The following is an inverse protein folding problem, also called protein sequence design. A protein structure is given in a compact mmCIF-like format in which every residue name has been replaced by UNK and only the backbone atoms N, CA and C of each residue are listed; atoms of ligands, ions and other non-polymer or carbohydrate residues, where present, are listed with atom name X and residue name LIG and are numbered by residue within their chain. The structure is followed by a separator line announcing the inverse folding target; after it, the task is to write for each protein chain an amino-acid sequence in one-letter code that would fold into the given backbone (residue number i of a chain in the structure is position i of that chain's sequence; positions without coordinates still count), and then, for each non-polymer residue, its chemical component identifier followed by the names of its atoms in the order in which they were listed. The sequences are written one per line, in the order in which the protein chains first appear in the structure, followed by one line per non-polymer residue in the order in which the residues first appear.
data_IF_080466749589
#
_entry.id   IF_080466749589
#
_cell.length_a   1.000
_cell.length_b   1.000
_cell.length_c   1.000
_cell.angle_alpha   90.00
_cell.angle_beta   90.00
_cell.angle_gamma   90.00
#
_symmetry.space_group_name_H-M   'P 1'
#
loop_
_entity.id
_entity.type
_entity.pdbx_description
1 polymer ?
#
# COMPACT_ATOMS: atom_id res chain seq x y z
N UNK A 1 17.06 10.55 35.44
CA UNK A 1 15.67 10.28 36.11
C UNK A 1 14.56 10.33 34.88
N UNK A 2 13.43 9.42 35.69
CA UNK A 2 12.84 8.75 34.84
C UNK A 2 11.28 9.12 35.22
N UNK A 3 10.42 9.66 34.08
CA UNK A 3 9.03 9.69 34.06
C UNK A 3 8.43 8.51 33.92
N UNK A 4 7.48 7.73 33.90
CA UNK A 4 7.07 6.44 34.31
C UNK A 4 5.66 6.41 34.54
N UNK A 5 4.79 6.33 33.23
CA UNK A 5 2.91 5.94 33.40
C UNK A 5 2.60 4.94 33.24
N UNK A 6 2.12 4.73 33.98
CA UNK A 6 0.92 3.11 33.56
C UNK A 6 0.22 3.35 32.66
N UNK A 7 -0.11 2.48 31.44
CA UNK A 7 -1.26 2.51 30.79
C UNK A 7 -2.39 1.02 30.88
N UNK A 8 -4.07 1.89 30.93
CA UNK A 8 -4.45 0.62 31.17
C UNK A 8 -5.24 0.53 29.66
N UNK A 9 -4.03 0.39 28.49
CA UNK A 9 -4.66 -0.17 27.10
C UNK A 9 -4.39 -1.49 26.53
N UNK A 10 -5.34 -2.50 25.85
CA UNK A 10 -6.03 -3.31 25.69
C UNK A 10 -6.17 -3.97 24.18
N UNK A 11 -5.75 -3.01 23.42
CA UNK A 11 -5.19 -3.42 21.82
C UNK A 11 -4.31 -2.61 21.37
N UNK A 12 -3.94 -3.18 20.32
CA UNK A 12 -2.63 -2.44 19.77
C UNK A 12 -3.18 -1.18 18.84
N UNK A 13 -4.33 -0.85 18.46
CA UNK A 13 -5.01 -0.11 17.49
C UNK A 13 -5.36 1.45 19.12
N UNK A 14 -5.63 1.11 19.92
CA UNK A 14 -5.67 1.78 21.35
C UNK A 14 -4.38 2.05 21.92
N UNK A 15 -3.60 1.33 21.73
CA UNK A 15 -1.87 1.95 21.62
C UNK A 15 -1.28 3.07 20.93
N UNK A 16 -1.54 2.28 19.39
CA UNK A 16 -0.97 3.31 18.34
C UNK A 16 -1.67 4.46 18.53
N UNK A 17 -3.42 4.73 19.10
CA UNK A 17 -4.10 5.56 18.72
C UNK A 17 -3.78 6.76 20.03
N UNK A 18 -3.32 6.09 20.83
CA UNK A 18 -2.95 6.68 22.05
C UNK A 18 -1.62 7.35 21.45
N UNK A 19 -0.75 6.72 21.33
CA UNK A 19 0.92 7.49 20.73
C UNK A 19 0.71 8.55 19.81
N UNK A 20 -0.31 8.42 19.39
CA UNK A 20 -0.44 9.24 18.06
C UNK A 20 -1.30 10.82 18.34
N UNK A 21 -2.33 11.13 19.33
CA UNK A 21 -2.64 11.70 20.74
C UNK A 21 -1.48 12.27 21.25
N UNK A 22 -0.68 11.66 21.51
CA UNK A 22 0.73 11.84 22.63
C UNK A 22 1.28 13.22 21.83
N UNK A 23 1.76 12.28 20.41
CA UNK A 23 2.75 13.22 19.88
C UNK A 23 2.00 14.58 19.56
N UNK A 24 0.85 14.71 18.93
CA UNK A 24 0.28 16.03 18.64
C UNK A 24 0.05 16.71 20.48
N UNK A 25 -0.13 15.87 21.16
CA UNK A 25 -0.01 16.67 22.41
C UNK A 25 1.32 17.68 23.27
N UNK A 26 2.55 16.57 22.68
CA UNK A 26 3.21 17.32 22.42
C UNK A 26 3.76 18.61 21.52
N UNK A 27 3.05 18.44 20.47
CA UNK A 27 3.21 19.57 19.31
C UNK A 27 2.73 20.65 20.44
N UNK A 28 1.84 20.57 20.77
CA UNK A 28 0.87 21.62 21.24
C UNK A 28 0.92 22.03 22.44
N UNK A 29 1.62 21.17 23.76
CA UNK A 29 2.40 21.68 24.87
C UNK A 29 3.44 22.29 24.61
N UNK A 30 4.27 21.77 23.81
CA UNK A 30 5.83 22.55 23.50
C UNK A 30 6.09 23.08 22.57
N UNK A 31 5.15 23.16 21.15
CA UNK A 31 5.32 24.02 20.15
C UNK A 31 6.38 23.28 19.32
N UNK A 32 7.20 22.45 19.78
CA UNK A 32 7.79 21.07 18.99
C UNK A 32 7.63 19.82 19.60
N UNK A 33 8.13 18.69 18.36
CA UNK A 33 8.31 17.53 18.32
C UNK A 33 8.96 17.03 17.48
N UNK A 34 10.33 17.01 17.20
CA UNK A 34 11.29 16.80 16.43
C UNK A 34 11.79 15.25 16.71
N UNK A 35 11.98 14.58 16.01
CA UNK A 35 12.46 13.38 16.27
C UNK A 35 14.10 12.89 15.82
N UNK A 36 14.81 11.93 16.70
CA UNK A 36 15.98 11.45 16.08
C UNK A 36 15.41 9.91 16.18
N UNK A 37 14.74 9.52 15.36
CA UNK A 37 13.41 7.88 15.34
C UNK A 37 14.79 6.97 14.83
N UNK A 38 14.87 6.25 15.65
CA UNK A 38 15.66 5.28 16.10
C UNK A 38 15.50 4.02 16.46
N UNK A 39 14.64 3.01 16.41
CA UNK A 39 13.47 2.15 16.87
C UNK A 39 14.58 0.76 16.88
N UNK A 40 14.25 0.44 18.46
CA UNK A 40 14.85 -0.49 18.78
C UNK A 40 14.32 -1.54 19.71
N UNK A 41 14.33 -3.05 20.05
CA UNK A 41 13.59 -3.84 20.79
C UNK A 41 14.76 -4.37 21.68
N UNK A 42 14.65 -3.96 22.42
CA UNK A 42 15.11 -5.25 24.18
C UNK A 42 14.40 -6.32 24.62
N UNK A 43 14.42 -7.13 24.02
CA UNK A 43 13.41 -8.38 24.42
C UNK A 43 13.33 -8.69 25.53
N UNK A 44 14.91 -8.93 25.82
CA UNK A 44 15.28 -9.28 27.58
C UNK A 44 14.62 -8.37 28.65
N UNK A 45 14.09 -7.39 28.35
CA UNK A 45 13.73 -5.82 29.01
C UNK A 45 11.97 -5.78 28.76
N UNK A 46 11.60 -6.43 27.59
CA UNK A 46 10.40 -5.82 26.82
C UNK A 46 9.91 -4.71 26.34
N UNK A 47 11.29 -4.09 25.96
CA UNK A 47 10.97 -2.46 25.72
C UNK A 47 11.51 -2.21 24.56
N UNK A 48 10.80 -1.27 24.14
CA UNK A 48 10.90 -0.78 22.62
C UNK A 48 11.09 0.79 22.88
N UNK A 49 12.62 1.03 22.74
CA UNK A 49 13.38 1.88 22.55
C UNK A 49 12.52 3.09 20.87
N UNK A 50 12.50 3.94 20.61
CA UNK A 50 11.56 4.72 19.67
C UNK A 50 12.90 5.67 19.59
N UNK A 51 13.46 5.89 20.48
CA UNK A 51 14.68 7.04 20.28
C UNK A 51 14.49 8.34 21.04
N UNK A 52 14.98 9.32 20.41
CA UNK A 52 15.07 10.95 21.22
C UNK A 52 13.80 11.81 20.66
N UNK A 53 13.71 12.43 21.18
CA UNK A 53 12.17 13.37 20.83
C UNK A 53 13.34 15.37 21.33
N UNK A 54 13.49 16.02 20.40
CA UNK A 54 13.30 17.17 20.96
C UNK A 54 12.02 18.10 21.21
N UNK A 55 11.52 18.38 22.40
CA UNK A 55 10.34 19.22 22.25
C UNK A 55 10.90 20.76 22.63
N UNK A 56 11.98 21.18 21.99
CA UNK A 56 12.39 22.51 22.39
C UNK A 56 13.10 23.25 23.87
N UNK A 57 13.49 21.41 24.56
CA UNK A 57 13.80 21.77 26.34
C UNK A 57 15.17 21.95 25.87
N UNK A 58 16.29 22.03 27.07
CA UNK A 58 17.53 22.01 27.20
C UNK A 58 17.74 20.60 26.99
N UNK A 59 17.89 19.86 26.23
CA UNK A 59 18.44 18.34 25.88
C UNK A 59 17.31 17.65 25.70
N UNK A 60 17.62 16.93 24.54
CA UNK A 60 16.44 15.67 24.09
C UNK A 60 16.32 14.73 25.06
N UNK A 61 14.81 14.48 24.55
CA UNK A 61 14.07 13.33 25.99
C UNK A 61 14.01 11.92 25.36
N UNK A 62 14.86 10.84 25.69
CA UNK A 62 14.69 9.28 25.28
C UNK A 62 13.21 8.85 25.45
N UNK A 63 12.39 8.20 24.71
CA UNK A 63 11.33 7.90 24.87
C UNK A 63 11.74 6.71 24.39
N UNK A 64 10.67 5.60 25.28
CA UNK A 64 10.48 4.35 24.97
C UNK A 64 9.32 3.53 25.70
N UNK A 65 8.79 2.62 25.40
CA UNK A 65 7.37 1.88 26.16
C UNK A 65 7.69 -0.03 26.78
N UNK A 66 7.02 0.24 27.39
CA UNK A 66 7.33 -1.79 27.94
C UNK A 66 6.26 -2.32 27.39
N UNK A 67 6.22 -3.41 27.37
CA UNK A 67 4.67 -4.37 26.87
C UNK A 67 4.73 -5.66 27.32
N UNK A 68 3.39 -5.86 27.87
CA UNK A 68 3.25 -7.48 28.41
C UNK A 68 2.82 -8.28 27.57
N UNK A 69 2.04 -7.77 26.28
CA UNK A 69 1.45 -8.52 25.54
C UNK A 69 2.25 -8.07 24.70
N UNK A 70 1.81 -8.82 22.79
CA UNK A 70 3.16 -7.94 22.30
C UNK A 70 1.91 -6.98 21.53
N UNK A 71 2.87 -5.84 20.95
CA UNK A 71 2.39 -5.29 20.81
C UNK A 71 0.91 -4.21 21.26
N UNK A 72 0.94 -4.07 22.70
CA UNK A 72 0.23 -3.68 23.95
C UNK A 72 0.92 -2.72 24.66
N UNK A 73 1.11 -1.78 24.63
CA UNK A 73 1.36 -0.96 25.81
C UNK A 73 0.92 -0.63 27.25
N UNK A 74 1.98 -0.83 28.03
CA UNK A 74 1.65 -1.03 29.36
C UNK A 74 2.19 0.11 30.09
N UNK A 75 3.54 0.33 29.75
CA UNK A 75 4.05 1.83 30.37
C UNK A 75 4.95 2.53 29.48
N UNK A 76 4.74 3.74 29.68
CA UNK A 76 5.77 4.86 28.55
C UNK A 76 6.80 5.39 29.62
N UNK A 77 7.98 5.34 29.08
CA UNK A 77 9.00 5.85 29.67
C UNK A 77 9.85 7.45 28.93
N UNK A 78 9.55 8.75 29.99
CA UNK A 78 10.65 9.42 29.56
C UNK A 78 12.08 9.74 30.15
N UNK A 79 13.19 9.97 29.49
CA UNK A 79 14.66 9.51 30.20
C UNK A 79 15.63 10.82 29.32
N UNK A 80 15.82 11.67 30.20
CA UNK A 80 16.85 12.99 29.79
C UNK A 80 18.44 12.21 30.12
N UNK A 81 19.01 12.31 29.18
CA UNK A 81 20.64 11.65 29.30
C UNK A 81 21.11 13.15 30.34
N UNK A 82 21.70 12.19 31.18
CA UNK A 82 22.58 13.02 32.00
C UNK A 82 22.08 14.02 33.38
N UNK A 83 20.92 15.24 32.87
CA UNK A 83 20.07 15.83 33.64
C UNK A 83 18.97 15.68 34.44
N UNK A 84 18.75 16.15 35.64
CA UNK A 84 17.42 15.78 36.12
C UNK A 84 16.35 16.59 35.52
N UNK A 85 15.30 15.57 34.97
CA UNK A 85 14.00 16.97 34.37
C UNK A 85 13.97 17.66 35.51
N UNK A 86 13.67 18.77 35.15
CA UNK A 86 12.30 19.89 36.32
C UNK A 86 11.92 19.33 36.37
N UNK A 87 11.21 19.18 37.79
CA UNK A 87 9.85 19.21 38.26
C UNK A 87 8.74 20.40 37.41
N UNK A 88 9.01 21.21 36.79
CA UNK A 88 7.89 21.98 36.08
C UNK A 88 7.62 21.40 34.93
N UNK A 89 8.94 20.67 34.01
CA UNK A 89 9.10 19.81 32.74
C UNK A 89 8.61 19.01 33.11
N UNK A 90 8.73 17.95 34.25
CA UNK A 90 8.24 16.78 34.51
C UNK A 90 6.30 16.87 34.98
N UNK A 91 6.16 17.98 35.22
CA UNK A 91 4.47 18.32 35.87
C UNK A 91 3.82 18.01 33.80
N UNK A 92 4.60 19.05 33.28
CA UNK A 92 3.96 19.54 31.97
C UNK A 92 3.63 18.20 31.18
N UNK A 93 4.97 17.28 31.14
CA UNK A 93 4.93 16.25 30.59
C UNK A 93 3.97 15.04 30.83
N UNK A 94 3.60 15.12 32.07
CA UNK A 94 2.45 14.30 32.99
C UNK A 94 1.19 14.68 32.61
N UNK A 95 1.01 15.61 32.35
CA UNK A 95 0.01 16.62 31.77
C UNK A 95 -0.57 16.58 30.29
N UNK A 96 0.81 16.62 29.60
CA UNK A 96 0.49 15.80 27.95
C UNK A 96 0.00 14.66 27.62
N UNK A 97 0.16 13.86 28.92
CA UNK A 97 0.08 12.02 28.58
C UNK A 97 -1.07 12.30 29.52
N UNK A 98 -1.23 12.52 30.29
CA UNK A 98 -2.95 12.44 30.66
C UNK A 98 -3.71 13.02 29.95
N UNK A 99 -3.72 14.10 29.29
CA UNK A 99 -4.49 14.88 28.05
C UNK A 99 -4.50 13.73 27.02
N UNK A 100 -3.28 12.94 26.35
CA UNK A 100 -3.19 12.24 25.21
C UNK A 100 -4.09 11.11 25.35
N UNK A 101 -3.94 10.68 27.41
CA UNK A 101 -4.96 9.46 27.35
C UNK A 101 -6.44 9.53 27.20
N UNK A 102 -6.93 11.19 27.62
CA UNK A 102 -8.32 11.43 27.57
C UNK A 102 -8.65 11.61 25.92
N UNK A 103 -8.06 12.03 24.98
CA UNK A 103 -8.07 12.60 23.48
C UNK A 103 -8.08 11.28 23.10
N UNK A 104 -7.36 10.24 22.97
CA UNK A 104 -7.15 8.92 22.48
C UNK A 104 -8.63 8.61 21.38
N UNK A 105 -9.20 8.85 22.14
CA UNK A 105 -10.33 7.62 21.79
C UNK A 105 -11.43 8.74 20.76
N UNK A 106 -10.87 9.91 20.75
CA UNK A 106 -12.07 10.95 19.93
C UNK A 106 -11.11 11.79 18.97
N UNK A 107 -10.97 11.01 17.52
CA UNK A 107 -9.91 11.63 16.74
C UNK A 107 -10.33 12.79 16.09
N UNK A 108 -10.23 13.94 15.46
CA UNK A 108 -10.93 15.06 15.10
C UNK A 108 -11.00 14.28 13.39
N UNK A 109 -12.45 15.10 12.66
CA UNK A 109 -12.32 14.43 10.92
C UNK A 109 -11.21 15.38 10.33
N UNK A 110 -10.46 15.78 9.42
CA UNK A 110 -9.85 16.90 8.87
C UNK A 110 -9.76 16.35 7.28
N UNK A 111 -10.61 17.45 6.61
CA UNK A 111 -10.33 17.09 4.93
C UNK A 111 -8.91 17.21 4.54
N UNK A 112 -8.48 16.54 3.80
CA UNK A 112 -7.06 16.38 2.90
C UNK A 112 -7.39 16.22 1.42
N UNK A 113 -6.62 17.14 0.73
CA UNK A 113 -6.81 17.41 -0.55
C UNK A 113 -5.47 16.76 -1.04
N UNK A 114 -5.36 15.77 -1.80
CA UNK A 114 -4.16 14.99 -2.62
C UNK A 114 -4.26 15.40 -4.55
N UNK A 115 -3.38 16.32 -5.07
CA UNK A 115 -3.29 16.63 -6.44
C UNK A 115 -2.73 15.35 -6.97
N UNK A 116 -3.11 15.00 -8.26
CA UNK A 116 -2.20 13.62 -8.82
C UNK A 116 -2.42 13.88 -10.25
N UNK A 117 -1.17 13.17 -10.93
CA UNK A 117 -1.34 12.68 -12.05
C UNK A 117 -1.77 11.39 -12.32
N UNK A 118 -2.66 11.12 -13.45
CA UNK A 118 -2.96 9.52 -14.23
C UNK A 118 -2.07 9.90 -15.57
N UNK A 119 -1.41 8.46 -15.90
CA UNK A 119 -1.15 8.18 -17.20
C UNK A 119 -2.20 6.75 -17.66
N UNK A 120 -2.49 7.13 -18.94
CA UNK A 120 -2.68 8.04 -19.80
C UNK A 120 -3.28 9.16 -19.90
N UNK A 121 -4.50 9.42 -18.88
CA UNK A 121 -5.19 10.04 -19.16
C UNK A 121 -5.84 10.11 -17.65
N UNK A 122 -6.76 11.64 -17.74
CA UNK A 122 -7.63 12.06 -16.20
C UNK A 122 -8.54 10.89 -15.80
N UNK A 123 -8.58 10.59 -14.65
CA UNK A 123 -9.91 9.87 -14.36
C UNK A 123 -11.69 10.94 -14.42
N UNK A 124 -12.44 10.23 -14.58
CA UNK A 124 -13.93 10.86 -14.25
C UNK A 124 -14.34 11.66 -12.88
N UNK A 125 -14.99 11.94 -13.00
CA UNK A 125 -15.69 12.51 -11.63
C UNK A 125 -16.12 11.64 -10.70
N UNK A 126 -16.10 11.36 -9.54
CA UNK A 126 -16.79 10.28 -8.61
C UNK A 126 -16.83 11.16 -7.21
N UNK A 127 -18.25 10.70 -6.43
CA UNK A 127 -17.97 10.99 -5.07
C UNK A 127 -18.24 10.24 -4.50
N UNK A 128 -17.67 9.93 -3.18
CA UNK A 128 -18.71 8.80 -2.27
C UNK A 128 -18.54 9.98 -0.67
N UNK A 129 -19.12 8.81 0.17
CA UNK A 129 -19.82 9.40 1.30
C UNK A 129 -18.01 10.23 2.49
N UNK A 130 -17.35 9.71 1.68
CA UNK A 130 -16.17 10.36 2.20
C UNK A 130 -14.92 10.82 1.18
N UNK A 131 -15.15 10.99 0.55
CA UNK A 131 -14.65 11.73 -0.96
C UNK A 131 -14.86 12.57 -2.19
N UNK A 132 -14.29 12.88 -2.43
CA UNK A 132 -14.83 13.79 -3.64
C UNK A 132 -13.26 13.76 -4.48
N UNK A 133 -13.61 13.03 -6.26
CA UNK A 133 -12.73 12.84 -6.72
C UNK A 133 -13.09 13.61 -7.89
N UNK A 134 -12.49 14.40 -8.85
CA UNK A 134 -12.82 14.94 -9.88
C UNK A 134 -11.48 15.37 -11.51
N UNK A 135 -11.47 14.91 -12.13
CA UNK A 135 -10.31 16.10 -13.10
C UNK A 135 -10.24 17.34 -12.83
N UNK A 136 -8.77 18.00 -13.35
CA UNK A 136 -8.24 19.28 -13.32
C UNK A 136 -7.96 19.41 -14.49
N UNK A 137 -7.84 18.68 -15.29
CA UNK A 137 -7.12 18.90 -16.97
C UNK A 137 -6.92 17.58 -17.36
N UNK A 138 -6.82 17.16 -18.48
CA UNK A 138 -6.12 15.75 -19.56
C UNK A 138 -5.73 14.60 -18.74
N UNK A 139 -4.95 15.05 -17.58
CA UNK A 139 -4.03 13.84 -16.66
C UNK A 139 -3.69 14.27 -15.23
N UNK A 140 -4.05 15.72 -15.04
CA UNK A 140 -4.23 15.87 -13.80
C UNK A 140 -6.02 15.48 -13.02
N UNK A 141 -5.36 15.32 -11.58
CA UNK A 141 -6.79 14.98 -10.74
C UNK A 141 -6.68 15.20 -9.62
N UNK A 142 -7.78 15.25 -9.18
CA UNK A 142 -7.84 15.90 -7.11
C UNK A 142 -8.73 14.68 -6.66
N UNK A 143 -8.27 14.65 -5.50
CA UNK A 143 -9.21 13.82 -4.47
C UNK A 143 -9.06 14.35 -3.54
N UNK A 144 -10.30 14.93 -2.89
CA UNK A 144 -10.46 15.28 -1.15
C UNK A 144 -11.13 14.38 -0.52
N UNK A 145 -10.85 14.18 0.85
CA UNK A 145 -11.39 12.50 1.20
C UNK A 145 -11.21 13.14 2.72
N UNK A 146 -12.08 12.42 3.87
CA UNK A 146 -12.06 12.57 5.09
C UNK A 146 -10.86 11.70 5.84
N UNK A 147 -9.94 12.06 6.64
CA UNK A 147 -8.86 11.38 7.44
C UNK A 147 -9.27 11.90 8.90
N UNK A 148 -9.26 10.98 10.08
CA UNK A 148 -8.97 11.03 11.56
C UNK A 148 -7.84 11.17 11.97
N UNK A 149 -7.36 12.11 12.74
CA UNK A 149 -6.52 12.68 12.99
C UNK A 149 -6.37 13.65 14.84
N UNK A 150 -5.26 13.34 15.25
CA UNK A 150 -5.24 14.19 16.66
C UNK A 150 -4.31 15.66 16.50
N UNK A 151 -4.23 15.87 15.51
CA UNK A 151 -3.71 17.34 14.88
C UNK A 151 -3.55 17.33 13.15
N UNK A 152 -3.25 18.72 12.63
CA UNK A 152 -2.94 18.57 10.89
C UNK A 152 -1.80 17.68 10.83
N UNK A 153 -0.74 17.27 11.43
CA UNK A 153 0.41 16.58 10.97
C UNK A 153 0.05 15.09 10.91
N UNK A 154 -0.67 14.34 12.38
CA UNK A 154 -0.74 13.28 12.59
C UNK A 154 -2.08 13.11 11.12
N UNK A 155 -2.96 13.90 10.92
CA UNK A 155 -4.06 13.65 9.49
C UNK A 155 -3.15 13.52 8.37
N UNK A 156 -2.26 14.65 8.12
CA UNK A 156 -1.17 14.39 7.00
C UNK A 156 -0.82 12.61 6.47
N UNK A 157 -0.04 12.63 7.92
CA UNK A 157 0.64 11.45 8.28
C UNK A 157 -0.18 9.80 7.92
N UNK A 158 -1.74 10.30 8.41
CA UNK A 158 -2.57 8.86 7.79
C UNK A 158 -2.82 8.89 6.17
N UNK A 159 -3.28 10.12 5.97
CA UNK A 159 -4.10 10.54 4.59
C UNK A 159 -2.68 10.06 3.43
N UNK A 160 -0.77 9.75 4.19
CA UNK A 160 -0.10 9.28 3.50
C UNK A 160 0.27 7.61 3.38
N UNK A 161 -0.44 7.14 4.17
CA UNK A 161 -0.64 6.03 4.40
C UNK A 161 -1.60 5.16 3.52
N UNK A 162 -3.00 6.25 3.41
CA UNK A 162 -4.10 5.93 2.37
C UNK A 162 -3.73 5.93 0.94
N UNK A 163 -3.33 7.23 0.64
CA UNK A 163 -3.57 8.04 -0.35
C UNK A 163 -2.67 6.26 -1.50
N UNK A 164 -1.83 5.87 -1.20
CA UNK A 164 -1.13 4.43 -1.91
C UNK A 164 -2.03 3.90 -2.43
N UNK A 165 -2.56 3.60 -1.11
CA UNK A 165 -3.77 2.29 -1.53
C UNK A 165 -5.07 2.31 -2.26
N UNK A 166 -5.37 3.93 -2.50
CA UNK A 166 -6.54 4.37 -3.45
C UNK A 166 -5.98 4.10 -5.16
N UNK A 167 -4.46 4.98 -5.37
CA UNK A 167 -3.71 4.98 -6.17
C UNK A 167 -3.28 3.34 -6.79
N UNK A 168 -3.17 2.30 -6.26
CA UNK A 168 -3.14 0.59 -6.02
C UNK A 168 -4.38 0.48 -6.52
N UNK A 169 -5.40 0.44 -5.82
CA UNK A 169 -6.37 -0.14 -6.34
C UNK A 169 -7.37 0.39 -7.27
N UNK A 170 -7.10 2.07 -8.36
CA UNK A 170 -7.26 2.66 -8.94
C UNK A 170 -6.59 2.37 -10.07
N UNK A 171 -5.51 1.52 -9.87
CA UNK A 171 -4.37 1.09 -11.01
C UNK A 171 -4.96 -0.15 -11.83
N UNK A 172 -5.13 -1.17 -10.92
CA UNK A 172 -5.93 -2.15 -10.94
C UNK A 172 -7.59 -1.91 -12.09
N UNK A 173 -8.55 -1.29 -11.75
CA UNK A 173 -9.55 -0.96 -11.70
C UNK A 173 -9.49 -0.10 -13.53
N UNK A 174 -7.91 0.06 -13.89
CA UNK A 174 -7.63 1.15 -14.94
C UNK A 174 -6.87 1.23 -15.69
N UNK A 175 -6.26 0.09 -15.40
CA UNK A 175 -5.00 -0.42 -16.31
C UNK A 175 -4.05 0.97 -16.11
N UNK A 176 -4.06 1.83 -15.24
CA UNK A 176 -3.44 3.10 -15.43
C UNK A 176 -2.65 3.28 -14.09
N UNK A 177 -1.53 4.19 -14.24
CA UNK A 177 -0.13 4.49 -13.21
C UNK A 177 -0.77 5.98 -12.28
N UNK A 178 -0.89 6.20 -11.42
CA UNK A 178 -1.11 7.15 -10.61
C UNK A 178 -0.01 7.63 -9.74
N UNK A 179 0.17 9.04 -9.82
CA UNK A 179 1.40 9.51 -8.84
C UNK A 179 1.10 10.93 -7.98
N UNK A 180 0.99 10.96 -6.99
CA UNK A 180 0.54 12.18 -6.24
C UNK A 180 1.44 13.20 -6.28
N UNK A 181 1.16 14.33 -6.69
CA UNK A 181 2.20 15.11 -6.69
C UNK A 181 1.95 16.35 -5.53
N UNK A 182 1.12 16.55 -4.56
CA UNK A 182 1.00 17.60 -3.67
C UNK A 182 -0.14 17.09 -2.66
N UNK A 183 0.14 16.96 -1.40
CA UNK A 183 -0.87 16.62 -0.61
C UNK A 183 -1.27 17.54 0.67
N UNK A 184 -2.26 18.55 1.27
CA UNK A 184 -2.28 19.29 2.24
C UNK A 184 -3.56 19.40 2.62
N UNK A 185 -3.76 19.81 4.15
CA UNK A 185 -5.04 20.16 4.89
C UNK A 185 -5.74 21.23 3.87
N UNK A 186 -7.15 20.47 3.64
CA UNK A 186 -8.32 21.40 2.89
C UNK A 186 -9.38 21.85 4.22
N UNK A 187 -9.37 22.97 4.26
CA UNK A 187 -9.95 24.00 5.14
C UNK A 187 -11.62 23.87 4.67
N UNK A 188 -12.62 23.50 3.56
CA UNK A 188 -13.90 23.26 2.85
C UNK A 188 -13.62 22.33 3.76
N UNK A 189 -16.02 22.34 3.57
CA UNK A 189 -15.98 20.83 3.46
C UNK A 189 -16.47 20.42 2.11
N UNK A 190 -16.30 18.67 2.07
CA UNK A 190 -17.01 18.10 0.59
C UNK A 190 -18.11 19.12 0.28
N UNK A 191 -18.22 19.75 -0.45
CA UNK A 191 -19.26 20.35 -0.90
C UNK A 191 -19.21 20.26 -2.53
N UNK A 192 -20.23 19.71 -3.14
CA UNK A 192 -20.16 20.13 -4.51
C UNK A 192 -20.93 18.67 -5.25
N UNK A 193 -22.38 19.06 -5.63
CA UNK A 193 -22.61 18.30 -7.46
C UNK A 193 -21.62 17.66 -8.48
N UNK A 194 -21.41 16.55 -8.63
CA UNK A 194 -20.29 15.94 -9.13
C UNK A 194 -21.48 15.01 -10.54
N UNK A 195 -21.25 15.37 -10.89
CA UNK A 195 -21.95 14.29 -12.66
C UNK A 195 -20.96 13.22 -12.22
N UNK A 196 -21.36 12.05 -12.18
CA UNK A 196 -20.57 10.60 -12.33
C UNK A 196 -21.17 9.65 -13.29
N UNK A 197 -20.36 9.34 -13.86
CA UNK A 197 -20.63 8.58 -15.32
C UNK A 197 -19.75 7.02 -15.60
N UNK A 198 -20.01 5.96 -14.65
CA UNK A 198 -19.95 4.64 -14.92
C UNK A 198 -19.45 3.76 -15.81
N UNK A 199 -18.69 3.01 -16.10
CA UNK A 199 -18.13 2.45 -16.85
C UNK A 199 -19.06 0.25 -16.52
N UNK A 200 -19.39 -0.35 -18.09
CA UNK A 200 -20.38 -0.88 -17.88
C UNK A 200 -19.91 -2.34 -18.47
N UNK A 201 -19.16 -2.68 -19.33
CA UNK A 201 -18.25 -3.56 -19.64
C UNK A 201 -17.61 -4.09 -18.43
N UNK A 202 -17.87 -5.40 -18.04
CA UNK A 202 -17.09 -5.89 -16.55
C UNK A 202 -16.19 -7.04 -17.50
N UNK A 203 -16.29 -7.16 -18.59
CA UNK A 203 -15.41 -8.58 -19.22
C UNK A 203 -14.08 -7.75 -19.97
N UNK A 204 -13.59 -7.06 -19.78
CA UNK A 204 -13.02 -5.81 -20.36
C UNK A 204 -11.69 -6.24 -19.82
N UNK A 205 -10.81 -7.15 -21.05
CA UNK A 205 -8.95 -7.07 -21.21
C UNK A 205 -7.90 -5.72 -21.23
N UNK A 206 -8.35 -5.60 -22.64
CA UNK A 206 -6.86 -4.54 -22.93
C UNK A 206 -7.81 -3.68 -22.68
N UNK A 207 -6.70 -2.08 -23.55
CA UNK A 207 -6.80 -0.90 -23.11
C UNK A 207 -6.93 -0.51 -21.28
N UNK A 208 -8.11 0.59 -21.79
CA UNK A 208 -8.64 1.51 -20.66
C UNK A 208 -9.97 1.67 -20.64
N UNK A 209 -10.63 1.42 -19.21
CA UNK A 209 -12.30 1.51 -19.27
C UNK A 209 -12.33 3.13 -19.33
N UNK A 210 -12.70 3.72 -20.82
CA UNK A 210 -12.96 5.16 -20.97
C UNK A 210 -14.07 5.22 -21.43
N UNK A 211 -14.53 6.66 -20.47
CA UNK A 211 -15.89 7.26 -21.44
C UNK A 211 -15.71 8.53 -21.93
N UNK A 212 -15.44 8.66 -23.30
CA UNK A 212 -15.33 10.10 -23.88
C UNK A 212 -13.68 9.99 -24.06
N UNK A 213 -13.33 10.91 -22.73
CA UNK A 213 -11.58 11.16 -22.73
C UNK A 213 -11.02 10.83 -21.23
N UNK A 214 -12.02 9.99 -20.85
CA UNK A 214 -11.83 10.02 -19.29
C UNK A 214 -11.23 8.41 -18.66
N UNK A 215 -10.82 8.28 -17.99
CA UNK A 215 -10.86 6.63 -17.23
C UNK A 215 -11.95 6.74 -16.14
N UNK A 216 -13.18 6.01 -16.78
CA UNK A 216 -14.30 5.24 -16.03
C UNK A 216 -14.24 4.18 -15.29
N UNK A 217 -14.52 4.14 -13.71
CA UNK A 217 -15.38 3.01 -12.95
C UNK A 217 -16.47 2.34 -13.40
N UNK A 218 -16.33 1.14 -12.53
CA UNK A 218 -17.65 0.88 -12.11
C UNK A 218 -18.23 1.41 -11.06
N UNK A 219 -19.30 1.32 -10.71
CA UNK A 219 -20.39 2.10 -9.35
C UNK A 219 -19.54 1.35 -8.37
N UNK A 220 -19.72 0.10 -8.22
CA UNK A 220 -19.24 -0.72 -6.69
C UNK A 220 -17.44 -0.85 -6.92
N UNK A 221 -16.86 0.12 -8.30
CA UNK A 221 -15.39 0.45 -7.47
C UNK A 221 -15.14 1.89 -7.04
N UNK A 222 -16.12 2.78 -7.10
CA UNK A 222 -16.59 3.84 -6.59
C UNK A 222 -16.58 3.64 -4.64
N UNK A 223 -17.78 2.60 -4.79
CA UNK A 223 -18.10 2.00 -3.62
C UNK A 223 -16.92 1.82 -2.23
N UNK A 224 -16.27 0.92 -3.19
CA UNK A 224 -14.84 0.68 -2.73
C UNK A 224 -13.66 1.71 -2.04
N UNK A 225 -13.77 2.53 -2.79
CA UNK A 225 -12.70 3.46 -2.59
C UNK A 225 -13.37 4.14 -0.96
N UNK A 226 -14.52 4.15 -0.52
CA UNK A 226 -15.25 4.73 0.56
C UNK A 226 -14.60 3.77 1.84
N UNK A 227 -14.21 2.18 1.10
CA UNK A 227 -14.30 1.50 2.76
C UNK A 227 -12.77 1.17 3.12
N UNK A 228 -11.81 1.87 2.28
CA UNK A 228 -10.12 1.93 1.57
C UNK A 228 -10.31 3.34 2.70
N UNK A 229 -10.84 4.28 2.16
CA UNK A 229 -10.84 5.52 3.33
C UNK A 229 -11.29 5.66 4.66
N UNK A 230 -12.13 4.78 5.50
CA UNK A 230 -12.39 4.26 6.53
C UNK A 230 -12.37 3.38 6.96
N UNK A 231 -11.32 2.32 6.47
CA UNK A 231 -10.31 1.10 6.85
C UNK A 231 -11.33 0.00 7.51
N UNK A 232 -12.44 0.16 6.45
CA UNK A 232 -13.20 -1.31 6.85
C UNK A 232 -12.57 -2.04 6.02
N UNK A 233 -12.05 -2.28 5.08
CA UNK A 233 -10.46 -3.06 4.90
C UNK A 233 -9.31 -2.71 5.16
N UNK A 234 -8.52 -3.27 5.77
CA UNK A 234 -7.30 -3.51 6.28
C UNK A 234 -6.62 -3.06 5.21
N UNK A 235 -5.50 -1.90 5.47
CA UNK A 235 -4.62 -1.19 4.06
C UNK A 235 -3.63 -2.26 3.82
N UNK A 236 -3.76 -3.38 4.40
CA UNK A 236 -2.66 -4.57 4.26
C UNK A 236 -3.54 -5.99 3.86
N UNK A 237 -4.70 -5.60 3.37
CA UNK A 237 -5.71 -7.00 3.01
C UNK A 237 -4.59 -7.54 1.99
N UNK A 238 -4.48 -8.96 1.34
CA UNK A 238 -4.43 -9.69 0.47
C UNK A 238 -4.56 -8.61 -0.86
N UNK A 239 -5.57 -8.40 -1.14
CA UNK A 239 -6.21 -7.85 -2.84
C UNK A 239 -5.29 -6.38 -3.01
N UNK A 240 -5.49 -4.95 -1.44
CA UNK A 240 -4.61 -4.49 -1.67
C UNK A 240 -3.16 -4.43 -2.24
N UNK A 241 -2.51 -5.37 -0.84
CA UNK A 241 -1.15 -5.95 -1.41
C UNK A 241 -0.73 -6.16 -3.07
N UNK A 242 -1.83 -7.04 -3.59
CA UNK A 242 -1.56 -7.27 -4.86
C UNK A 242 -1.77 -6.34 -5.74
N UNK A 243 -2.51 -5.13 -5.59
CA UNK A 243 -3.15 -4.11 -6.59
C UNK A 243 -1.66 -2.95 -6.00
N UNK A 244 -0.63 -3.20 -5.26
CA UNK A 244 0.47 -2.34 -5.38
C UNK A 244 1.47 -3.40 -5.62
N UNK A 245 1.37 -4.66 -5.89
CA UNK A 245 2.60 -4.94 -6.82
C UNK A 245 1.87 -4.28 -8.00
N UNK A 246 0.97 -4.83 -8.47
CA UNK A 246 0.82 -4.51 -10.34
C UNK A 246 1.12 -3.24 -10.57
N UNK A 247 0.37 -1.65 -9.30
CA UNK A 247 0.49 -1.24 -9.65
C UNK A 247 2.48 -0.27 -9.86
N UNK A 248 3.18 -1.17 -8.67
CA UNK A 248 4.23 -0.61 -8.83
C UNK A 248 5.55 -1.35 -10.24
N UNK A 249 4.64 -2.81 -10.98
CA UNK A 249 4.91 -3.06 -12.02
C UNK A 249 4.67 -1.92 -13.40
N UNK A 250 3.93 -1.21 -13.25
CA UNK A 250 3.45 -0.26 -14.04
C UNK A 250 4.19 1.16 -14.33
N UNK A 251 4.61 1.41 -12.91
CA UNK A 251 5.66 2.42 -12.84
C UNK A 251 7.06 2.52 -12.94
N UNK A 252 7.50 1.16 -13.04
CA UNK A 252 8.72 0.62 -13.45
C UNK A 252 8.71 0.26 -15.32
N UNK A 253 7.65 0.16 -15.21
CA UNK A 253 7.15 -0.27 -16.86
C UNK A 253 7.15 1.04 -17.70
N UNK A 254 6.58 2.41 -17.47
CA UNK A 254 6.59 3.43 -17.38
C UNK A 254 7.41 4.39 -17.64
N UNK A 255 8.68 4.19 -16.58
CA UNK A 255 10.04 4.77 -16.56
C UNK A 255 11.12 4.32 -17.24
N UNK A 256 10.88 2.96 -17.65
CA UNK A 256 11.95 2.00 -18.89
C UNK A 256 11.80 2.87 -20.05
N UNK A 257 13.27 3.93 -20.22
CA UNK A 257 13.47 4.57 -21.13
C UNK A 257 14.24 3.27 -21.37
N UNK A 258 14.19 3.09 -23.06
CA UNK A 258 14.99 1.82 -23.68
C UNK A 258 16.69 2.45 -23.61
N UNK A 259 17.24 0.91 -23.19
CA UNK A 259 18.67 1.27 -23.00
C UNK A 259 19.50 0.80 -21.98
N UNK A 260 18.86 1.39 -20.61
CA UNK A 260 19.68 1.32 -19.17
C UNK A 260 18.77 1.03 -18.31
N UNK A 261 18.61 -0.37 -17.54
CA UNK A 261 17.54 -0.84 -16.37
C UNK A 261 17.38 -1.69 -16.74
N UNK A 262 17.13 -3.06 -15.71
CA UNK A 262 16.44 -4.52 -15.38
C UNK A 262 14.98 -4.34 -15.26
N UNK A 263 14.71 -3.14 -15.95
CA UNK A 263 13.26 -2.55 -15.34
C UNK A 263 11.73 -3.46 -15.96
N UNK A 264 12.19 -4.03 -17.38
CA UNK A 264 11.37 -4.66 -17.40
C UNK A 264 11.17 -6.25 -16.95
N UNK A 265 12.30 -6.89 -16.69
CA UNK A 265 12.44 -8.07 -15.97
C UNK A 265 11.67 -8.21 -14.64
N UNK A 266 12.35 -6.49 -13.66
CA UNK A 266 11.44 -6.20 -12.40
C UNK A 266 10.07 -5.90 -12.25
N UNK A 267 9.46 -5.49 -13.80
CA UNK A 267 8.28 -5.07 -14.22
C UNK A 267 7.19 -6.52 -14.08
N UNK A 268 7.84 -7.37 -15.35
CA UNK A 268 7.64 -9.12 -15.14
C UNK A 268 7.26 -9.57 -13.84
N UNK A 269 8.50 -9.61 -12.70
CA UNK A 269 8.78 -9.87 -11.57
C UNK A 269 7.19 -9.62 -10.12
N UNK A 270 7.16 -8.42 -10.76
CA UNK A 270 6.07 -7.71 -10.15
C UNK A 270 4.38 -8.36 -10.57
N UNK A 271 4.46 -7.79 -11.53
CA UNK A 271 2.83 -8.64 -12.37
C UNK A 271 2.68 -10.17 -11.86
N UNK A 272 4.11 -10.79 -12.30
CA UNK A 272 3.62 -12.35 -11.24
C UNK A 272 3.50 -12.56 -9.69
N UNK A 273 3.69 -11.50 -9.06
CA UNK A 273 3.77 -10.99 -7.63
C UNK A 273 2.73 -11.35 -7.29
N UNK A 274 2.17 -10.21 -7.90
CA UNK A 274 0.88 -9.48 -7.80
C UNK A 274 -0.07 -10.81 -7.83
N UNK A 275 -0.39 -11.66 -8.49
CA UNK A 275 -1.19 -12.92 -8.41
C UNK A 275 -0.23 -13.93 -7.43
N UNK A 276 0.98 -14.34 -7.09
CA UNK A 276 1.21 -14.85 -5.98
C UNK A 276 0.35 -14.15 -4.97
N UNK A 277 0.44 -13.24 -4.39
CA UNK A 277 -0.30 -12.53 -3.03
C UNK A 277 -1.56 -12.91 -3.35
N UNK A 278 -2.42 -12.43 -4.44
CA UNK A 278 -4.03 -12.34 -4.75
C UNK A 278 -4.29 -13.75 -4.46
N UNK A 279 -3.55 -14.88 -4.59
CA UNK A 279 -3.67 -16.46 -4.00
C UNK A 279 -4.20 -16.63 -2.66
N UNK A 280 -3.53 -15.74 -1.77
CA UNK A 280 -3.70 -15.84 -0.60
C UNK A 280 -5.74 -15.43 -0.43
N UNK A 281 -6.27 -14.83 -1.12
CA UNK A 281 -7.68 -14.56 -1.03
C UNK A 281 -8.29 -16.18 -0.87
N UNK A 282 -7.61 -17.40 -1.41
CA UNK A 282 -8.54 -18.62 -1.76
C UNK A 282 -8.21 -19.28 -0.82
N UNK A 283 -8.90 -20.36 0.17
CA UNK A 283 -8.42 -21.28 0.81
C UNK A 283 -6.99 -21.70 0.62
N UNK A 284 -6.51 -22.26 1.74
CA UNK A 284 -5.20 -22.81 0.81
C UNK A 284 -4.88 -24.25 1.46
N UNK A 285 -5.46 -25.06 0.14
CA UNK A 285 -5.15 -26.70 0.89
C UNK A 285 -3.79 -26.78 1.04
N UNK A 286 -3.88 -26.70 2.71
CA UNK A 286 -2.35 -27.06 2.97
C UNK A 286 -2.21 -28.18 3.58
N UNK A 287 -2.54 -29.08 2.44
CA UNK A 287 -2.30 -30.57 2.66
C UNK A 287 -0.54 -31.23 2.63
N UNK A 288 0.29 -31.30 3.30
CA UNK A 288 1.13 -31.86 3.23
C UNK A 288 0.76 -33.76 2.16
N UNK A 289 2.21 -33.79 1.62
CA UNK A 289 2.30 -35.22 0.65
C UNK A 289 2.56 -36.13 2.18
N UNK A 290 1.47 -37.51 2.65
CA UNK A 290 1.60 -38.30 3.96
C UNK A 290 3.38 -38.97 3.72
N UNK A 291 3.29 -39.19 2.12
CA UNK A 291 4.87 -39.98 2.03
C UNK A 291 6.05 -38.90 2.21
N UNK A 292 5.82 -38.03 1.70
CA UNK A 292 7.27 -37.18 1.20
C UNK A 292 7.27 -35.95 2.66
N UNK A 293 6.03 -35.43 2.90
CA UNK A 293 5.91 -34.22 3.97
C UNK A 293 6.49 -33.19 3.29
N UNK A 294 6.43 -32.78 2.13
CA UNK A 294 6.46 -31.54 0.70
C UNK A 294 5.18 -30.93 0.91
N UNK A 295 4.99 -29.80 0.99
CA UNK A 295 3.78 -28.69 0.55
C UNK A 295 2.43 -29.61 -0.99
N UNK A 296 1.55 -29.96 -0.77
CA UNK A 296 0.96 -30.64 -2.16
C UNK A 296 1.05 -29.20 -2.88
N UNK A 297 0.87 -27.63 -2.28
CA UNK A 297 0.48 -27.08 -3.84
C UNK A 297 1.45 -25.88 -3.47
N UNK A 298 2.64 -25.94 -4.19
CA UNK A 298 3.32 -24.92 -4.68
C UNK A 298 2.90 -23.44 -4.56
N UNK A 299 3.46 -22.18 -4.55
CA UNK A 299 2.82 -21.26 -5.07
C UNK A 299 2.85 -20.80 -6.16
N UNK A 300 3.75 -21.44 -6.87
CA UNK A 300 3.56 -21.47 -8.16
C UNK A 300 2.05 -22.20 -8.66
N UNK A 301 1.94 -23.64 -8.47
CA UNK A 301 0.66 -24.49 -8.86
C UNK A 301 -0.67 -23.55 -7.93
N UNK A 302 -0.82 -22.79 -6.79
CA UNK A 302 -1.72 -21.89 -6.81
C UNK A 302 -1.99 -21.04 -7.96
N UNK A 303 -0.81 -20.06 -8.60
CA UNK A 303 -0.65 -19.42 -9.17
C UNK A 303 -1.38 -19.67 -10.51
N UNK A 304 -0.73 -20.78 -11.29
CA UNK A 304 -1.35 -21.60 -12.27
C UNK A 304 -2.81 -21.80 -12.18
N UNK A 305 -3.85 -22.24 -10.74
CA UNK A 305 -5.18 -22.45 -11.43
C UNK A 305 -5.92 -21.29 -10.75
N UNK A 306 -5.17 -20.50 -10.17
CA UNK A 306 -5.94 -19.23 -10.18
C UNK A 306 -5.90 -18.68 -11.91
N UNK A 307 -5.32 -18.47 -12.48
CA UNK A 307 -5.32 -18.19 -13.76
C UNK A 307 -5.73 -18.83 -14.06
N UNK A 308 -6.15 -20.00 -14.26
CA UNK A 308 -7.03 -21.37 -15.09
C UNK A 308 -8.59 -20.88 -14.82
N UNK A 309 -8.79 -20.15 -13.45
CA UNK A 309 -10.29 -19.91 -12.78
C UNK A 309 -10.55 -19.23 -12.95
N UNK A 310 -10.34 -18.37 -13.68
CA UNK A 310 -10.68 -16.90 -14.16
C UNK A 310 -9.91 -16.40 -15.68
N UNK A 311 -9.63 -17.53 -16.46
CA UNK A 311 -9.29 -17.51 -17.94
C UNK A 311 -9.12 -18.57 -18.00
N UNK A 312 -8.01 -18.94 -18.87
CA UNK A 312 -8.02 -20.05 -19.70
C UNK A 312 -6.91 -21.22 -19.38
N UNK A 313 -6.69 -22.39 -19.96
CA UNK A 313 -5.02 -23.66 -20.12
C UNK A 313 -4.42 -22.59 -20.58
N UNK A 314 -4.98 -22.07 -21.93
CA UNK A 314 -3.86 -21.26 -22.57
C UNK A 314 -2.94 -20.16 -22.15
N UNK A 315 -3.68 -19.20 -21.05
CA UNK A 315 -3.25 -17.81 -20.29
C UNK A 315 -2.43 -18.62 -19.18
N UNK A 316 -3.19 -19.62 -18.55
CA UNK A 316 -1.84 -19.95 -17.78
C UNK A 316 -0.67 -20.44 -17.79
N UNK A 317 -0.34 -21.49 -19.39
CA UNK A 317 0.58 -21.95 -19.77
C UNK A 317 1.81 -20.45 -20.02
N UNK A 318 0.86 -19.51 -20.56
CA UNK A 318 1.43 -18.28 -20.72
C UNK A 318 2.26 -17.69 -19.59
N UNK A 319 1.36 -17.62 -18.33
CA UNK A 319 1.58 -16.95 -17.21
C UNK A 319 3.19 -17.75 -16.68
N UNK A 320 2.43 -19.24 -16.53
CA UNK A 320 3.68 -20.03 -16.25
C UNK A 320 5.14 -20.14 -16.54
N UNK A 321 5.34 -19.70 -17.66
CA UNK A 321 6.18 -19.34 -18.71
C UNK A 321 6.92 -17.92 -17.96
N UNK A 322 6.10 -17.22 -17.61
CA UNK A 322 7.13 -15.59 -16.91
C UNK A 322 7.00 -15.85 -15.62
N UNK A 323 6.34 -16.92 -14.53
CA UNK A 323 6.80 -17.26 -13.39
C UNK A 323 7.91 -18.04 -13.32
N UNK A 324 8.38 -19.26 -14.05
CA UNK A 324 9.44 -19.85 -14.54
C UNK A 324 11.01 -18.37 -14.96
N UNK A 325 10.23 -17.75 -15.95
CA UNK A 325 11.43 -16.05 -16.19
C UNK A 325 11.79 -15.91 -14.99
N UNK A 326 10.82 -15.35 -13.96
CA UNK A 326 11.00 -14.60 -13.10
C UNK A 326 12.00 -15.22 -12.02
N UNK A 327 11.66 -16.96 -11.24
CA UNK A 327 12.53 -17.40 -11.11
C UNK A 327 13.42 -17.42 -11.06
N UNK A 328 14.50 -17.53 -12.70
CA UNK A 328 15.91 -17.88 -12.69
C UNK A 328 16.17 -16.43 -13.13
N UNK A 329 15.62 -15.24 -12.87
CA UNK A 329 16.10 -14.03 -12.78
C UNK A 329 16.66 -13.46 -11.17
N UNK A 330 15.71 -14.42 -10.31
CA UNK A 330 15.47 -13.58 -8.40
C UNK A 330 16.80 -14.23 -8.17
N UNK A 331 16.92 -15.75 -8.68
CA UNK A 331 17.72 -16.81 -7.97
C UNK A 331 19.36 -16.74 -8.67
N UNK A 332 19.56 -16.49 -9.97
CA UNK A 332 20.96 -16.69 -10.79
C UNK A 332 21.16 -15.76 -11.33
N UNK A 333 19.98 -14.59 -11.21
CA UNK A 333 20.57 -13.27 -12.18
C UNK A 333 20.27 -13.32 -13.38
N UNK A 334 19.61 -14.49 -14.23
CA UNK A 334 19.34 -14.62 -15.89
C UNK A 334 18.66 -13.80 -16.31
N UNK A 335 18.71 -13.05 -16.91
CA UNK A 335 17.98 -11.84 -17.87
C UNK A 335 17.54 -12.85 -18.42
N UNK A 336 16.26 -12.52 -19.30
CA UNK A 336 14.95 -12.99 -20.37
C UNK A 336 15.95 -11.68 -21.97
N UNK A 337 16.94 -10.51 -21.79
CA UNK A 337 17.15 -10.30 -22.89
C UNK A 337 18.75 -9.60 -22.41
N UNK A 338 19.91 -9.53 -23.25
CA UNK A 338 20.73 -8.99 -23.19
C UNK A 338 21.01 -7.15 -23.72
N UNK A 339 19.79 -6.91 -23.55
CA UNK A 339 19.70 -5.12 -24.10
C UNK A 339 20.77 -5.03 -25.04
N UNK A 340 21.22 -6.51 -25.95
CA UNK A 340 22.50 -5.39 -27.35
C UNK A 340 21.45 -5.17 -28.23
N UNK A 341 20.31 -4.76 -28.84
CA UNK A 341 19.76 -3.91 -29.51
C UNK A 341 20.17 -2.79 -29.86
N UNK A 342 20.91 -2.64 -31.22
CA UNK A 342 21.01 -1.01 -31.54
C UNK A 342 20.07 -1.09 -32.93
N UNK A 343 19.11 -0.81 -32.73
CA UNK A 343 18.25 -0.84 -34.12
C UNK A 343 18.53 -1.56 -35.10
N UNK A 344 19.73 -3.30 -35.27
CA UNK A 344 19.51 -4.02 -36.20
C UNK A 344 19.48 -5.37 -35.29
N UNK A 345 18.84 -6.32 -35.41
CA UNK A 345 18.69 -7.57 -34.94
C UNK A 345 19.48 -8.23 -35.48
N UNK A 346 20.75 -8.87 -34.89
CA UNK A 346 21.96 -10.03 -35.51
C UNK A 346 21.59 -11.48 -34.47
N UNK A 347 20.85 -12.24 -35.18
CA UNK A 347 20.51 -13.32 -34.76
C UNK A 347 21.91 -14.45 -34.19
N UNK A 348 21.83 -15.03 -33.00
CA UNK A 348 22.67 -15.82 -32.74
C UNK A 348 22.27 -16.93 -31.73
N UNK A 349 22.59 -17.92 -31.80
CA UNK A 349 22.30 -18.97 -31.33
C UNK A 349 22.87 -18.93 -29.52
N UNK A 350 21.81 -19.52 -28.82
CA UNK A 350 22.15 -19.95 -27.21
C UNK A 350 21.18 -20.62 -27.16
N UNK A 351 22.45 -21.71 -26.61
CA UNK A 351 21.73 -23.01 -26.17
C UNK A 351 20.66 -23.11 -24.68
N UNK A 352 20.89 -22.05 -23.98
CA UNK A 352 20.61 -21.84 -22.93
C UNK A 352 19.17 -21.00 -22.70
N UNK A 353 18.90 -20.08 -23.87
CA UNK A 353 17.66 -19.78 -24.65
C UNK A 353 16.50 -20.52 -24.76
N UNK A 354 15.24 -20.69 -24.25
CA UNK A 354 14.09 -21.34 -24.16
C UNK A 354 13.73 -21.45 -25.91
N UNK A 355 14.04 -19.81 -26.75
CA UNK A 355 14.03 -20.08 -28.35
C UNK A 355 15.38 -20.69 -28.78
N UNK A 356 16.38 -21.36 -28.39
CA UNK A 356 17.37 -21.31 -29.05
C UNK A 356 18.58 -20.79 -29.44
N UNK A 357 17.69 -19.15 -29.28
CA UNK A 357 18.42 -18.01 -29.47
C UNK A 357 18.63 -17.15 -28.75
N UNK A 358 19.43 -16.16 -29.02
CA UNK A 358 20.11 -15.05 -28.39
C UNK A 358 18.53 -14.19 -28.36
N UNK A 359 18.07 -13.16 -27.21
CA UNK A 359 17.19 -12.54 -27.23
C UNK A 359 17.48 -10.81 -27.00
N UNK A 360 17.98 -10.05 -28.04
CA UNK A 360 18.55 -8.90 -27.78
C UNK A 360 17.75 -7.63 -27.11
N UNK A 361 16.35 -7.88 -27.00
CA UNK A 361 15.45 -6.73 -26.77
C UNK A 361 14.51 -7.58 -25.65
N UNK A 362 14.70 -7.09 -24.74
CA UNK A 362 13.22 -7.47 -23.40
C UNK A 362 12.14 -7.07 -24.48
N UNK A 363 10.92 -8.24 -23.94
CA UNK A 363 9.61 -8.12 -24.60
C UNK A 363 9.04 -7.77 -23.77
N UNK A 364 8.21 -5.91 -24.21
CA UNK A 364 7.39 -5.34 -22.95
C UNK A 364 6.37 -6.53 -22.84
N UNK A 365 6.03 -6.73 -21.73
CA UNK A 365 5.00 -7.51 -20.43
C UNK A 365 3.65 -6.81 -20.73
N UNK A 366 3.04 -6.47 -22.30
CA UNK A 366 1.93 -6.01 -22.58
C UNK A 366 0.52 -7.05 -21.56
N UNK A 367 0.78 -8.08 -22.68
CA UNK A 367 -0.70 -8.90 -22.10
C UNK A 367 -0.44 -9.44 -20.94
N UNK A 368 0.80 -9.45 -20.42
CA UNK A 368 1.07 -10.10 -19.00
C UNK A 368 0.05 -9.02 -17.92
N UNK A 369 0.25 -7.29 -18.34
CA UNK A 369 -0.26 -6.42 -17.34
C UNK A 369 -1.83 -6.60 -17.65
N UNK A 370 -2.38 -6.92 -19.36
CA UNK A 370 -3.48 -7.07 -19.23
C UNK A 370 -4.17 -8.54 -18.73
N UNK A 371 -3.70 -9.45 -19.00
CA UNK A 371 -4.21 -10.21 -17.86
C UNK A 371 -4.19 -10.54 -16.60
N UNK A 372 -2.95 -10.38 -15.80
CA UNK A 372 -3.20 -9.91 -14.47
C UNK A 372 -4.20 -9.27 -13.96
N UNK A 373 -4.14 -7.81 -14.80
CA UNK A 373 -5.29 -6.70 -14.20
C UNK A 373 -6.30 -7.24 -14.03
N UNK A 374 -6.85 -7.66 -15.67
CA UNK A 374 -8.22 -8.68 -15.42
C UNK A 374 -8.45 -9.38 -14.03
N UNK A 375 -7.60 -10.71 -14.10
CA UNK A 375 -7.81 -11.84 -12.92
C UNK A 375 -8.00 -11.18 -11.75
N UNK A 376 -7.32 -9.65 -11.16
CA UNK A 376 -7.66 -8.96 -10.17
C UNK A 376 -8.89 -8.37 -10.37
N UNK A 377 -9.30 -7.37 -11.00
CA UNK A 377 -10.74 -7.09 -11.55
C UNK A 377 -12.07 -8.40 -10.93
N UNK A 378 -11.56 -9.68 -11.60
CA UNK A 378 -12.39 -10.45 -12.06
C UNK A 378 -12.72 -10.94 -9.90
N UNK A 379 -11.35 -11.17 -9.28
CA UNK A 379 -11.44 -11.67 -7.56
C UNK A 379 -11.92 -10.40 -7.01
N UNK A 380 -11.85 -8.90 -7.31
CA UNK A 380 -12.24 -7.82 -6.74
C UNK A 380 -13.92 -8.11 -7.26
N UNK A 381 -14.82 -8.74 -7.61
CA UNK A 381 -15.92 -8.60 -8.68
C UNK A 381 -15.92 -9.64 -7.47
N UNK A 382 -15.48 -11.01 -7.38
CA UNK A 382 -16.01 -12.26 -6.57
C UNK A 382 -15.92 -12.34 -4.74
N UNK A 383 -15.33 -11.50 -4.28
CA UNK A 383 -14.76 -11.65 -3.10
C UNK A 383 -14.94 -10.28 -2.46
N UNK A 384 -14.62 -8.81 -2.76
CA UNK A 384 -14.98 -7.57 -2.48
C UNK A 384 -16.15 -6.74 -2.51
N UNK A 385 -16.72 -7.63 -3.37
CA UNK A 385 -18.64 -6.85 -3.64
C UNK A 385 -19.28 -7.30 -3.39
N UNK A 386 -19.48 -8.61 -2.65
CA UNK A 386 -20.38 -10.03 -1.95
C UNK A 386 -20.49 -9.42 -0.77
N UNK A 387 -21.27 -8.81 -0.15
CA UNK A 387 -21.62 -8.34 1.29
C UNK A 387 -20.63 -9.75 2.38
N UNK A 388 -19.82 -9.60 3.09
CA UNK A 388 -18.91 -10.30 3.81
C UNK A 388 -19.71 -11.12 5.12
N UNK A 389 -20.53 -11.62 4.81
CA UNK A 389 -21.47 -12.65 5.69
C UNK A 389 -20.43 -13.97 5.78
N UNK A 390 -19.97 -14.33 4.81
CA UNK A 390 -19.46 -15.87 5.07
C UNK A 390 -18.40 -16.06 4.18
N UNK A 391 -17.40 -15.79 5.36
CA UNK A 391 -16.02 -16.41 5.42
C UNK A 391 -16.07 -17.01 7.06
N UNK A 392 -15.76 -18.38 7.20
CA UNK A 392 -15.63 -19.06 8.60
C UNK A 392 -14.41 -18.33 9.33
N UNK A 393 -14.37 -18.19 10.71
CA UNK A 393 -13.40 -18.01 11.47
C UNK A 393 -12.13 -19.00 11.63
#
# INVERSE_FOLDING_TARGET
MKVEIALNLTSNQESNAFLRALWAEFRYSFGKCAWQYSPYKDGKKNRIYFGYVDLGLNGAIGISISYKRKNIIKKIFLEQNFNRIPPEIEAKLSNAIDKAISESRSPRIYYVQTDFESTPMAIGNYSGSHFRLYAIDEKTNRIIYEVKGFDAIDALTEAQKIIPKIFDFLSVCTNSVFTSTSTEIFKNQLNSDIHEVFFEDFDWIDDYPRIEKNLALWEIQRDFLDKILVNDIELNHPFLRSSSHFHSAQKLWLTSSSLVENTIELSSVLYVSALEVATELYPLENSTCKECGQKKYSIRQRVKELTRTHLNEYIERFIDNYYSARSKYLHVGVLSSDSSYIGASIPQLDPASDSGCRIQTSILPINLKEYVSYILRSIFMQKMTTDDRSLPK
#
